data_IF_657854587278
#
_entry.id   IF_657854587278
#
_cell.length_a   1.000
_cell.length_b   1.000
_cell.length_c   1.000
_cell.angle_alpha   90.00
_cell.angle_beta   90.00
_cell.angle_gamma   90.00
#
_symmetry.space_group_name_H-M   'P 1'
#
loop_
_entity.id
_entity.type
_entity.pdbx_description
1 polymer ?
#
# COMPACT_ATOMS: atom_id res chain seq x y z
N UNK A 1 4.57 7.03 8.25
CA UNK A 1 4.92 6.09 7.06
C UNK A 1 5.78 4.55 7.64
N UNK A 2 5.48 4.01 6.25
CA UNK A 2 6.18 2.93 6.42
C UNK A 2 5.15 1.49 7.18
N UNK A 3 3.79 1.52 6.64
CA UNK A 3 2.73 0.80 6.61
C UNK A 3 3.17 0.01 5.76
N UNK A 4 2.72 -1.74 6.13
CA UNK A 4 2.93 -2.44 5.27
C UNK A 4 1.67 -2.49 4.36
N UNK A 5 1.86 -3.13 2.73
CA UNK A 5 0.80 -3.72 1.72
C UNK A 5 1.18 -4.46 1.35
N UNK A 6 -0.41 -5.31 0.36
CA UNK A 6 0.15 -6.32 -0.06
C UNK A 6 -0.70 -5.89 -1.15
N UNK A 7 -0.22 -6.30 -2.62
CA UNK A 7 -0.99 -5.96 -3.68
C UNK A 7 -2.24 -6.61 -4.29
N UNK A 8 -3.08 -6.24 -4.60
CA UNK A 8 -4.44 -7.10 -5.01
C UNK A 8 -4.66 -7.04 -6.11
N UNK A 9 -3.49 -6.11 -6.74
CA UNK A 9 -3.57 -6.70 -8.76
C UNK A 9 -2.72 -6.70 -9.33
N UNK A 10 -2.02 -7.27 -10.24
CA UNK A 10 -1.17 -7.36 -10.77
C UNK A 10 -0.57 -5.86 -11.65
N UNK A 11 0.78 -5.28 -11.03
CA UNK A 11 0.78 -4.03 -11.24
C UNK A 11 3.01 -3.95 -11.74
N UNK A 12 2.99 -3.65 -12.50
CA UNK A 12 4.50 -3.81 -13.81
C UNK A 12 5.31 -5.20 -13.89
N UNK A 13 4.07 -6.27 -13.34
CA UNK A 13 4.67 -7.40 -13.67
C UNK A 13 4.78 -8.02 -12.29
N UNK A 14 4.69 -7.89 -11.38
CA UNK A 14 4.44 -8.40 -9.48
C UNK A 14 3.35 -9.39 -9.70
N UNK A 15 3.12 -10.13 -9.14
CA UNK A 15 2.13 -10.34 -8.72
C UNK A 15 1.31 -10.40 -7.65
N UNK A 16 -0.27 -10.30 -7.80
CA UNK A 16 -1.49 -9.95 -6.59
C UNK A 16 -0.67 -11.29 -5.17
N UNK A 17 -0.39 -10.49 -4.62
CA UNK A 17 -0.02 -10.89 -2.92
C UNK A 17 1.26 -10.00 -2.59
N UNK A 18 2.09 -9.53 -3.77
CA UNK A 18 3.67 -9.01 -3.50
C UNK A 18 3.16 -8.03 -1.88
N UNK A 19 4.10 -8.22 -1.46
CA UNK A 19 4.81 -7.73 0.09
C UNK A 19 5.04 -6.41 0.00
N UNK A 20 4.92 -5.31 0.37
CA UNK A 20 5.50 -3.89 -0.11
C UNK A 20 5.55 -2.99 1.15
N UNK A 21 6.06 -2.15 1.71
CA UNK A 21 6.07 -1.06 2.70
C UNK A 21 5.67 0.77 1.87
N UNK A 22 4.92 0.82 2.08
CA UNK A 22 4.53 2.40 2.10
C UNK A 22 5.83 2.96 2.31
N UNK A 23 6.78 3.79 1.52
CA UNK A 23 7.27 4.92 1.83
C UNK A 23 6.97 6.58 1.47
N UNK A 24 6.27 6.86 0.67
CA UNK A 24 5.67 8.02 0.33
C UNK A 24 4.13 7.62 0.39
N UNK A 25 3.47 8.76 1.07
CA UNK A 25 2.00 9.00 0.76
C UNK A 25 1.83 10.84 0.16
N UNK A 26 1.87 10.80 -0.78
CA UNK A 26 1.43 12.22 -1.07
C UNK A 26 0.03 12.79 -1.85
N UNK A 27 -0.77 13.61 -1.92
CA UNK A 27 -1.49 13.70 -2.45
C UNK A 27 -1.99 15.35 -2.64
N UNK A 28 -2.27 15.60 -3.95
CA UNK A 28 -2.52 17.10 -3.61
C UNK A 28 -3.94 16.94 -4.13
N UNK A 29 -4.44 16.37 -5.14
CA UNK A 29 -5.86 16.03 -5.68
C UNK A 29 -5.94 14.54 -5.30
N UNK A 30 -5.14 13.88 -5.99
CA UNK A 30 -4.81 12.08 -5.83
C UNK A 30 -3.85 12.02 -4.61
N UNK A 31 -4.86 10.87 -3.96
CA UNK A 31 -3.53 10.20 -2.68
C UNK A 31 -2.74 8.85 -4.20
N UNK A 32 -1.61 9.34 -4.07
CA UNK A 32 -0.40 8.49 -4.72
C UNK A 32 0.27 7.65 -3.62
N UNK A 33 0.57 6.69 -3.31
CA UNK A 33 1.29 6.13 -2.68
C UNK A 33 2.86 5.36 -3.49
N UNK A 34 3.36 5.57 -2.96
CA UNK A 34 5.29 4.86 -3.26
C UNK A 34 5.30 3.52 -2.26
N UNK A 35 5.44 2.71 -2.81
CA UNK A 35 5.23 1.19 -2.40
C UNK A 35 6.77 0.39 -2.70
N UNK A 36 7.80 0.36 -1.52
CA UNK A 36 8.74 -0.32 -1.77
C UNK A 36 8.33 -1.75 -1.48
N UNK A 37 8.59 -2.65 -2.20
CA UNK A 37 8.43 -3.97 -2.52
C UNK A 37 9.44 -4.98 -2.12
N UNK A 38 9.39 -5.94 -0.92
CA UNK A 38 10.38 -6.64 -1.15
C UNK A 38 11.30 -7.66 -1.83
N UNK A 39 10.89 -7.47 -2.95
CA UNK A 39 12.14 -7.87 -4.22
C UNK A 39 12.74 -6.52 -4.63
N UNK A 40 12.54 -5.37 -4.32
CA UNK A 40 13.90 -4.44 -4.82
C UNK A 40 12.92 -3.55 -5.57
N UNK A 41 11.77 -3.61 -6.11
CA UNK A 41 11.03 -2.86 -7.24
C UNK A 41 10.39 -1.88 -6.30
N UNK A 42 10.23 -0.72 -6.70
CA UNK A 42 9.74 0.39 -6.43
C UNK A 42 8.51 1.08 -7.49
N UNK A 43 7.40 1.21 -6.82
CA UNK A 43 6.39 1.85 -7.60
C UNK A 43 5.44 3.07 -6.78
N UNK A 44 5.85 4.13 -7.46
CA UNK A 44 5.09 5.66 -7.20
C UNK A 44 3.56 5.84 -7.58
N UNK A 45 3.10 4.75 -8.49
CA UNK A 45 1.84 4.87 -9.27
C UNK A 45 0.54 4.80 -8.46
N UNK A 46 0.38 3.75 -7.37
CA UNK A 46 -0.16 3.20 -6.21
C UNK A 46 -1.37 3.77 -5.79
N UNK A 47 -2.42 3.60 -5.56
CA UNK A 47 -3.66 3.75 -5.57
C UNK A 47 -4.15 2.94 -4.65
N UNK A 48 -5.01 3.26 -3.90
CA UNK A 48 -5.89 2.07 -3.18
C UNK A 48 -7.12 1.10 -3.17
N UNK A 49 -6.77 1.39 -4.92
CA UNK A 49 -7.34 -0.06 -5.52
C UNK A 49 -6.14 -1.10 -5.97
N UNK A 50 -5.44 -0.68 -5.82
CA UNK A 50 -4.11 -1.70 -5.87
C UNK A 50 -3.35 -2.10 -4.67
N UNK A 51 -4.18 -1.61 -3.37
CA UNK A 51 -3.36 -1.55 -2.45
C UNK A 51 -4.01 -2.42 -1.31
N UNK A 52 -4.08 -3.47 -0.75
CA UNK A 52 -4.64 -3.72 0.65
C UNK A 52 -3.17 -3.76 1.83
N UNK A 53 -4.05 -2.79 3.03
CA UNK A 53 -2.94 -2.53 3.99
C UNK A 53 -3.27 -4.55 4.80
N UNK A 54 -2.05 -4.63 5.71
CA UNK A 54 -1.77 -6.19 6.15
C UNK A 54 -1.01 -5.77 7.40
N UNK A 55 -0.97 -6.87 8.17
CA UNK A 55 -0.70 -7.25 9.41
C UNK A 55 -0.75 -5.85 10.39
N UNK A 56 0.05 -5.15 10.74
CA UNK A 56 -0.43 -4.31 11.65
C UNK A 56 -1.10 -2.70 10.89
N UNK A 57 -0.93 -2.75 9.74
CA UNK A 57 -1.43 -2.15 9.33
C UNK A 57 -2.91 -1.91 9.12
N UNK A 58 -3.00 -3.07 8.85
CA UNK A 58 -4.59 -3.51 8.65
C UNK A 58 -5.91 -3.56 9.83
N UNK A 59 -4.70 -4.23 10.89
CA UNK A 59 -5.51 -3.56 12.29
C UNK A 59 -5.70 -2.63 12.87
N UNK A 60 -4.31 -1.69 12.86
CA UNK A 60 -4.67 0.04 13.12
C UNK A 60 -5.95 0.89 12.12
N UNK A 61 -6.14 0.41 10.87
CA UNK A 61 -7.15 1.04 9.98
C UNK A 61 -8.61 0.74 10.09
N UNK A 62 -8.66 -0.69 10.80
CA UNK A 62 -10.35 -1.22 10.68
C UNK A 62 -10.36 -0.47 12.52
N UNK A 63 -9.67 -0.16 13.33
CA UNK A 63 -9.54 0.23 14.79
C UNK A 63 -9.93 2.10 14.29
N UNK A 64 -9.46 2.60 13.65
CA UNK A 64 -9.65 3.98 12.69
C UNK A 64 -11.19 3.94 12.80
N UNK A 65 -11.43 3.06 11.52
CA UNK A 65 -12.45 3.48 10.82
C UNK A 65 -14.11 2.64 11.83
N UNK A 66 -13.38 1.90 12.94
CA UNK A 66 -14.79 1.98 13.98
C UNK A 66 -15.08 3.17 14.89
N UNK A 67 -14.25 3.94 14.90
CA UNK A 67 -14.46 5.32 15.60
C UNK A 67 -14.26 6.61 14.76
N UNK A 68 -14.74 6.60 13.52
CA UNK A 68 -15.62 7.43 12.63
C UNK A 68 -17.26 7.12 12.88
#
# INVERSE_FOLDING_TARGET
MGDTVSLIAEVDGLPIGTEGKVILANGFNWLRYRVRFTNGTEIGDLDHRHLQPIGKTARRLARAAKRA
#
